data_IF_004793236798
#
_entry.id   IF_004793236798
#
_cell.length_a   1.000
_cell.length_b   1.000
_cell.length_c   1.000
_cell.angle_alpha   90.00
_cell.angle_beta   90.00
_cell.angle_gamma   90.00
#
_symmetry.space_group_name_H-M   'P 1'
#
loop_
_entity.id
_entity.type
_entity.pdbx_description
1 polymer ?
#
# COMPACT_ATOMS: atom_id res chain seq x y z
N UNK A 1 3.36 14.41 11.68
CA UNK A 1 2.98 14.17 10.59
C UNK A 1 1.69 13.19 10.20
N UNK A 2 1.39 13.51 9.30
CA UNK A 2 -0.61 13.34 9.10
C UNK A 2 -0.07 11.59 8.33
N UNK A 3 -0.71 11.15 9.41
CA UNK A 3 -1.44 9.43 9.22
C UNK A 3 -2.91 9.16 8.67
N UNK A 4 -2.81 8.65 7.64
CA UNK A 4 -4.34 8.23 7.33
C UNK A 4 -4.68 6.81 7.57
N UNK A 5 -5.76 6.61 7.44
CA UNK A 5 -6.41 4.74 6.84
C UNK A 5 -5.91 5.06 5.27
N UNK A 6 -5.72 3.37 5.22
CA UNK A 6 -5.17 3.49 3.21
C UNK A 6 -6.23 3.68 2.77
N UNK A 7 -7.19 3.18 3.21
CA UNK A 7 -8.54 3.43 2.21
C UNK A 7 -8.97 5.02 2.13
N UNK A 8 -8.87 6.34 2.94
CA UNK A 8 -8.41 7.31 2.05
C UNK A 8 -7.75 8.07 1.07
N UNK A 9 -6.77 6.92 0.87
CA UNK A 9 -5.68 7.49 -0.17
C UNK A 9 -6.27 7.45 -1.71
N UNK A 10 -6.63 8.50 -2.32
CA UNK A 10 -7.18 8.76 -3.48
C UNK A 10 -6.20 7.76 -4.40
N UNK A 11 -7.57 6.97 -5.10
CA UNK A 11 -7.11 5.46 -6.07
C UNK A 11 -6.87 3.91 -5.63
N UNK A 12 -6.99 3.97 -4.30
CA UNK A 12 -6.97 3.21 -3.39
C UNK A 12 -8.54 2.96 -2.97
N UNK A 13 -9.01 2.03 -4.23
CA UNK A 13 -10.78 1.40 -3.67
C UNK A 13 -10.89 0.56 -2.54
N UNK A 14 -11.81 0.01 -2.18
CA UNK A 14 -12.34 -0.90 -1.43
C UNK A 14 -11.99 -2.47 -1.70
N UNK A 15 -11.80 -2.67 -2.83
CA UNK A 15 -11.01 -3.93 -3.14
C UNK A 15 -9.47 -4.02 -2.56
N UNK A 16 -8.95 -2.86 -2.38
CA UNK A 16 -7.33 -2.69 -3.00
C UNK A 16 -7.23 -2.45 -1.24
N UNK A 17 -7.89 -1.28 -0.85
CA UNK A 17 -7.37 -1.30 0.97
C UNK A 17 -7.38 -2.71 1.16
N UNK A 18 -8.96 -4.11 1.45
CA UNK A 18 -8.61 -5.10 1.95
C UNK A 18 -7.70 -5.79 1.93
N UNK A 19 -6.85 -5.94 0.14
CA UNK A 19 -5.94 -6.67 -0.11
C UNK A 19 -4.79 -6.10 0.55
N UNK A 20 -4.76 -4.59 0.91
CA UNK A 20 -3.30 -4.07 1.45
C UNK A 20 -3.51 -4.64 2.84
N UNK A 21 -4.94 -4.75 3.90
CA UNK A 21 -5.03 -4.54 5.35
C UNK A 21 -4.30 -6.31 5.12
N UNK A 22 -4.99 -6.72 4.43
CA UNK A 22 -4.47 -8.57 4.54
C UNK A 22 -2.73 -8.47 4.62
N UNK A 23 -2.37 -7.61 4.03
CA UNK A 23 -0.66 -7.83 3.83
C UNK A 23 -0.57 -7.05 5.15
N UNK A 24 -0.98 -6.73 5.90
CA UNK A 24 -0.80 -5.55 7.43
C UNK A 24 -0.45 -4.66 7.05
N UNK A 25 -0.89 -3.80 5.70
CA UNK A 25 -0.89 -2.54 5.68
C UNK A 25 -2.33 -1.79 5.88
N UNK A 26 -2.45 -1.01 7.00
CA UNK A 26 -3.53 -0.77 6.91
C UNK A 26 -3.55 1.12 7.28
N UNK A 27 -2.13 1.27 7.04
CA UNK A 27 -2.13 3.10 7.10
C UNK A 27 -1.14 3.53 6.30
N UNK A 28 -1.07 4.70 5.73
CA UNK A 28 -0.10 5.03 4.76
C UNK A 28 1.01 5.44 5.11
N UNK A 29 1.53 5.66 6.55
CA UNK A 29 2.63 5.29 7.31
C UNK A 29 3.00 3.80 6.97
N UNK A 30 2.21 2.90 7.50
CA UNK A 30 2.76 1.75 6.89
C UNK A 30 3.35 1.14 5.51
N UNK A 31 2.27 1.89 5.03
CA UNK A 31 1.89 1.53 3.02
C UNK A 31 3.63 2.43 3.06
N UNK A 32 3.87 3.06 3.24
CA UNK A 32 5.30 4.23 2.84
C UNK A 32 6.66 3.90 3.51
N UNK A 33 6.34 3.14 4.61
CA UNK A 33 7.30 2.13 5.12
C UNK A 33 7.76 1.07 4.45
N UNK A 34 6.78 0.34 4.09
CA UNK A 34 7.13 -1.42 3.14
C UNK A 34 7.15 -0.39 1.82
N UNK A 35 6.91 0.47 1.06
CA UNK A 35 7.05 0.56 0.13
C UNK A 35 8.35 1.63 -0.48
N UNK A 36 9.24 1.81 0.36
CA UNK A 36 10.36 3.21 0.37
C UNK A 36 11.10 2.71 -0.39
N UNK A 37 11.70 1.49 -0.60
CA UNK A 37 12.50 0.84 -1.22
C UNK A 37 11.98 -0.08 -2.88
N UNK A 38 12.22 -0.94 -3.69
CA UNK A 38 12.29 -1.57 -4.53
C UNK A 38 11.64 -2.58 -4.26
N UNK A 39 12.82 -3.83 -2.98
CA UNK A 39 12.46 -4.56 -2.40
C UNK A 39 10.96 -4.79 -1.92
N UNK A 40 10.70 -4.13 -1.05
CA UNK A 40 9.99 -3.07 -0.46
C UNK A 40 8.55 -3.11 -0.93
N UNK A 41 8.75 -2.68 -2.06
CA UNK A 41 7.41 -2.74 -3.15
C UNK A 41 6.98 -4.01 -3.79
N UNK A 42 8.35 -4.51 -4.44
CA UNK A 42 7.90 -5.93 -4.95
C UNK A 42 7.23 -7.00 -3.83
N UNK A 43 7.62 -6.77 -3.06
CA UNK A 43 7.49 -7.48 -2.11
C UNK A 43 5.68 -7.46 -1.29
N UNK A 44 4.92 -6.29 -1.32
CA UNK A 44 3.68 -5.73 -1.21
C UNK A 44 2.93 -6.09 -2.87
N UNK A 45 3.68 -5.79 -3.38
CA UNK A 45 2.97 -6.50 -5.02
C UNK A 45 2.67 -7.48 -4.81
N UNK A 46 3.63 -8.73 -4.99
CA UNK A 46 3.67 -10.05 -4.39
C UNK A 46 2.41 -10.27 -3.48
N UNK A 47 2.53 -9.57 -1.92
CA UNK A 47 1.45 -10.13 -1.07
C UNK A 47 0.56 -9.96 -1.78
N UNK A 48 -0.41 -8.49 -1.88
CA UNK A 48 -1.42 -8.09 -2.56
C UNK A 48 -2.09 -8.31 -4.01
N UNK A 49 -1.08 -8.79 -4.66
CA UNK A 49 -1.57 -8.97 -6.03
C UNK A 49 -1.46 -7.39 -6.99
N UNK A 50 -1.36 -6.97 -6.11
CA UNK A 50 -1.33 -5.40 -6.80
C UNK A 50 -0.18 -5.26 -7.77
N UNK A 51 -0.10 -4.50 -8.67
CA UNK A 51 0.81 -4.17 -9.32
C UNK A 51 2.03 -3.27 -8.75
N UNK A 52 3.34 -3.02 -9.12
CA UNK A 52 4.33 -2.49 -8.67
C UNK A 52 4.40 -1.05 -8.30
N UNK A 53 3.50 -0.62 -10.07
CA UNK A 53 3.48 0.53 -10.55
C UNK A 53 2.53 1.82 -9.42
N UNK A 54 1.10 0.84 -9.29
CA UNK A 54 0.62 1.23 -8.31
C UNK A 54 1.00 1.78 -7.09
N UNK A 55 1.30 0.78 -6.45
CA UNK A 55 1.89 0.65 -4.82
C UNK A 55 3.38 2.01 -4.94
N UNK A 56 4.08 2.40 -6.07
CA UNK A 56 5.04 3.32 -6.05
C UNK A 56 4.30 4.57 -6.00
N UNK A 57 2.90 4.66 -6.97
CA UNK A 57 2.39 5.82 -7.02
C UNK A 57 2.00 6.42 -5.95
N UNK A 58 0.96 5.12 -5.00
CA UNK A 58 0.33 5.50 -3.49
C UNK A 58 1.53 5.95 -2.42
N UNK A 59 3.11 5.71 -2.87
CA UNK A 59 4.15 5.60 -1.77
C UNK A 59 4.35 7.39 -1.66
#
# INVERSE_FOLDING_TARGET
>A
MSNYPIASIEGVGPAYAEKLKAAGIKDTTTLLERAKDPRGRKAVAAETGIEESRVLKWA
#
